data_IF_704009231743
#
_entry.id   IF_704009231743
#
_cell.length_a   1.000
_cell.length_b   1.000
_cell.length_c   1.000
_cell.angle_alpha   90.00
_cell.angle_beta   90.00
_cell.angle_gamma   90.00
#
_symmetry.space_group_name_H-M   'P 1'
#
loop_
_entity.id
_entity.type
_entity.pdbx_description
1 polymer ?
#
# COMPACT_ATOMS: atom_id res chain seq x y z
N UNK A 1 -11.99 22.60 9.12
CA UNK A 1 -12.21 21.00 8.70
C UNK A 1 -10.61 21.28 8.49
N UNK A 2 -10.31 19.95 8.72
CA UNK A 2 -7.94 19.70 8.53
C UNK A 2 -7.84 19.87 7.16
N UNK A 3 -6.81 20.37 7.08
CA UNK A 3 -6.47 20.19 5.38
C UNK A 3 -5.79 18.69 5.34
N UNK A 4 -5.58 18.56 4.14
CA UNK A 4 -5.24 16.64 3.57
C UNK A 4 -4.16 16.68 3.89
N UNK A 5 -2.68 17.85 4.24
CA UNK A 5 -1.36 17.49 4.79
C UNK A 5 -0.89 17.22 5.97
N UNK A 6 -2.15 17.68 6.48
CA UNK A 6 -2.36 17.55 8.24
C UNK A 6 -3.38 15.91 8.64
N UNK A 7 -4.30 15.93 8.07
CA UNK A 7 -4.74 14.37 7.92
C UNK A 7 -3.46 13.09 7.15
N UNK A 8 -2.66 13.38 6.30
CA UNK A 8 -1.99 12.48 6.00
C UNK A 8 -1.04 12.08 6.66
N UNK A 9 -0.47 13.25 7.30
CA UNK A 9 0.47 13.26 8.25
C UNK A 9 0.29 12.49 10.35
N UNK A 10 -1.03 12.50 10.05
CA UNK A 10 -1.81 12.02 11.09
C UNK A 10 -1.67 10.20 10.73
N UNK A 11 -2.42 10.24 9.49
CA UNK A 11 -2.67 8.57 9.51
C UNK A 11 -1.51 8.09 9.13
N UNK A 12 -0.19 8.77 8.55
CA UNK A 12 0.92 8.02 8.24
C UNK A 12 1.66 7.92 9.53
N UNK A 13 1.66 8.77 10.56
CA UNK A 13 2.09 8.50 11.84
C UNK A 13 1.61 7.35 12.84
N UNK A 14 0.05 7.42 12.49
CA UNK A 14 -0.65 5.93 12.72
C UNK A 14 -0.13 4.64 12.17
N UNK A 15 0.28 4.36 11.14
CA UNK A 15 0.69 3.76 10.19
C UNK A 15 1.84 3.00 10.45
N UNK A 16 2.96 3.97 10.71
CA UNK A 16 4.23 4.19 10.84
C UNK A 16 4.40 3.53 12.43
N UNK A 17 3.48 4.17 13.63
CA UNK A 17 3.60 3.01 14.73
C UNK A 17 3.14 1.70 15.10
N UNK A 18 2.40 1.51 14.09
CA UNK A 18 1.80 0.02 14.05
C UNK A 18 2.77 -0.67 13.00
N UNK A 19 3.91 -0.49 12.25
CA UNK A 19 4.91 -0.84 11.74
C UNK A 19 6.06 -1.45 13.25
N UNK A 20 6.18 -0.02 13.45
CA UNK A 20 6.95 0.26 14.73
C UNK A 20 6.95 -0.89 15.93
N UNK A 21 5.66 -1.28 15.95
CA UNK A 21 5.36 -2.35 17.05
C UNK A 21 5.37 -3.29 16.61
N UNK A 22 4.61 -3.54 15.32
CA UNK A 22 5.49 -5.11 14.62
C UNK A 22 6.62 -5.39 15.05
N UNK A 23 7.42 -4.86 14.24
CA UNK A 23 8.89 -5.04 13.94
C UNK A 23 10.05 -4.44 14.52
N UNK A 24 10.32 -3.37 14.75
CA UNK A 24 11.28 -2.45 15.83
C UNK A 24 10.92 -2.39 17.09
N UNK A 25 9.87 -2.00 17.68
CA UNK A 25 9.54 -1.67 19.03
C UNK A 25 8.52 -1.66 19.41
N UNK A 26 8.14 -2.26 20.44
CA UNK A 26 6.69 -2.74 20.92
C UNK A 26 6.13 -1.72 21.56
N UNK A 27 4.65 -1.02 20.84
CA UNK A 27 4.36 0.47 21.88
C UNK A 27 3.92 -0.39 23.38
N UNK A 28 3.88 1.22 24.26
CA UNK A 28 3.85 0.50 25.35
C UNK A 28 2.49 0.92 25.70
N UNK A 29 1.79 1.64 24.74
CA UNK A 29 0.00 1.97 24.90
C UNK A 29 -0.44 1.09 23.46
N UNK A 30 -0.24 -0.38 23.57
CA UNK A 30 -1.51 -0.60 22.16
C UNK A 30 -2.47 -0.53 21.98
N UNK A 31 -2.98 -0.30 23.26
CA UNK A 31 -4.95 0.11 23.45
C UNK A 31 -4.42 1.32 22.38
N UNK A 32 -4.02 2.33 22.08
CA UNK A 32 -4.31 4.10 21.91
C UNK A 32 -3.55 3.42 21.09
N UNK A 33 -2.85 2.75 20.39
CA UNK A 33 -2.12 2.46 18.96
C UNK A 33 -3.91 2.43 18.67
N UNK A 34 -4.43 1.07 19.03
CA UNK A 34 -5.51 0.57 17.95
C UNK A 34 -6.69 1.22 17.55
N UNK A 35 -7.30 2.16 19.10
CA UNK A 35 -7.80 3.21 19.07
C UNK A 35 -7.51 4.20 17.60
N UNK A 36 -6.31 4.86 17.70
CA UNK A 36 -5.59 5.39 16.69
C UNK A 36 -5.79 5.14 15.38
N UNK A 37 -6.02 3.70 14.97
CA UNK A 37 -5.97 2.83 13.34
C UNK A 37 -7.53 3.37 13.39
N UNK A 38 -8.50 3.27 14.23
CA UNK A 38 -10.01 2.70 13.85
C UNK A 38 -10.22 4.17 13.62
N UNK A 39 -9.59 5.32 14.52
CA UNK A 39 -9.89 7.03 13.83
C UNK A 39 -9.12 6.86 12.70
N UNK A 40 -7.72 6.30 12.57
CA UNK A 40 -7.66 6.43 10.95
C UNK A 40 -8.27 6.32 9.93
N UNK A 41 -8.86 4.67 10.27
CA UNK A 41 -9.47 4.12 9.15
C UNK A 41 -10.96 4.86 9.21
N UNK A 42 -11.68 5.11 9.92
CA UNK A 42 -13.04 5.95 9.81
C UNK A 42 -13.07 7.69 9.16
N UNK A 43 -11.61 8.14 9.51
CA UNK A 43 -11.06 9.30 8.78
C UNK A 43 -10.92 8.97 7.23
N UNK A 44 -10.63 8.13 7.27
CA UNK A 44 -9.67 8.18 5.81
C UNK A 44 -11.24 7.51 4.91
N UNK A 45 -12.22 7.14 5.47
CA UNK A 45 -13.68 7.05 4.94
C UNK A 45 -14.16 8.02 4.85
N UNK A 46 -14.64 8.76 5.97
CA UNK A 46 -15.51 10.46 5.71
C UNK A 46 -14.49 11.22 4.55
N UNK A 47 -13.33 11.15 4.42
CA UNK A 47 -12.21 12.01 3.55
C UNK A 47 -12.63 11.53 2.16
N UNK A 48 -12.72 10.14 1.97
CA UNK A 48 -13.10 9.32 0.35
C UNK A 48 -14.16 9.53 0.13
N UNK A 49 -15.05 9.40 1.14
CA UNK A 49 -16.45 9.12 0.92
C UNK A 49 -16.67 7.26 -0.10
N UNK A 50 -15.91 6.99 1.03
CA UNK A 50 -15.63 4.68 0.56
C UNK A 50 -17.22 4.12 1.62
N UNK A 51 -17.84 5.04 2.22
CA UNK A 51 -18.80 4.67 2.67
C UNK A 51 -18.30 3.18 3.36
N UNK A 52 -17.45 3.41 4.64
CA UNK A 52 -17.36 2.42 5.57
C UNK A 52 -16.62 1.31 5.19
N UNK A 53 -15.75 0.98 3.82
CA UNK A 53 -15.32 0.02 3.32
C UNK A 53 -14.09 -0.17 3.78
N UNK A 54 -13.29 1.04 4.19
CA UNK A 54 -11.55 0.81 5.31
C UNK A 54 -12.18 0.76 6.51
N UNK A 55 -12.42 1.35 7.20
CA UNK A 55 -13.33 1.10 8.64
C UNK A 55 -13.77 -0.43 9.04
N UNK A 56 -14.51 -0.75 8.18
CA UNK A 56 -15.16 -2.36 8.08
C UNK A 56 -14.30 -3.05 8.10
N UNK A 57 -13.12 -2.64 6.85
CA UNK A 57 -12.12 -4.06 6.93
C UNK A 57 -10.97 -3.86 8.43
N UNK A 58 -10.85 -2.91 8.73
CA UNK A 58 -10.07 -2.89 9.83
C UNK A 58 -10.25 -3.09 11.08
N UNK A 59 -12.18 -2.34 11.38
CA UNK A 59 -12.98 -3.16 12.77
C UNK A 59 -12.54 -4.20 13.10
N UNK A 60 -13.18 -5.38 12.43
CA UNK A 60 -12.74 -6.60 12.97
C UNK A 60 -11.55 -7.26 13.86
N UNK A 61 -10.50 -6.69 12.85
CA UNK A 61 -8.97 -7.30 13.00
C UNK A 61 -8.31 -6.90 14.62
N UNK A 62 -8.86 -5.09 14.29
CA UNK A 62 -8.54 -3.95 16.02
C UNK A 62 -9.36 -4.75 17.31
N UNK A 63 -10.83 -5.36 16.78
CA UNK A 63 -11.33 -5.88 18.03
C UNK A 63 -10.74 -7.06 18.84
N UNK A 64 -10.41 -8.20 17.74
CA UNK A 64 -10.12 -9.12 18.73
C UNK A 64 -8.50 -9.19 17.90
N UNK A 65 -7.66 -8.37 18.41
CA UNK A 65 -6.15 -7.74 17.95
C UNK A 65 -5.37 -8.90 18.20
N UNK A 66 -4.48 -9.47 17.11
CA UNK A 66 -3.62 -10.33 17.32
C UNK A 66 -2.14 -9.92 16.20
N UNK A 67 -1.06 -9.77 17.14
CA UNK A 67 0.19 -9.73 16.22
C UNK A 67 0.49 -10.13 14.95
N UNK A 68 0.36 -11.03 14.96
CA UNK A 68 0.43 -11.76 14.04
C UNK A 68 -0.67 -12.84 13.64
N UNK A 69 -1.42 -13.02 12.53
CA UNK A 69 -1.77 -11.99 10.86
C UNK A 69 -2.15 -10.77 11.29
N UNK A 70 -3.11 -10.67 11.93
CA UNK A 70 -4.22 -9.65 12.15
C UNK A 70 -3.36 -8.15 12.22
N UNK A 71 -2.02 -8.30 13.09
CA UNK A 71 -1.46 -6.83 13.19
C UNK A 71 -1.12 -6.29 11.42
N UNK A 72 -0.07 -7.14 10.95
CA UNK A 72 0.27 -7.36 9.03
C UNK A 72 -0.26 -6.87 8.62
N UNK A 73 -1.63 -7.22 8.51
CA UNK A 73 -2.64 -7.56 7.42
C UNK A 73 -3.38 -6.07 7.40
N UNK A 74 -3.80 -5.29 8.78
CA UNK A 74 -3.86 -4.05 8.94
C UNK A 74 -2.62 -3.16 8.56
N UNK A 75 -1.45 -3.44 8.47
CA UNK A 75 -0.59 -2.21 8.41
C UNK A 75 -1.04 -2.38 7.18
N UNK A 76 -0.22 -3.64 5.98
CA UNK A 76 -0.49 -3.72 5.03
C UNK A 76 -2.08 -2.88 4.37
N UNK A 77 -3.21 -3.32 4.90
CA UNK A 77 -4.45 -2.58 4.44
C UNK A 77 -4.69 -1.37 4.41
N UNK A 78 -3.91 -0.50 5.25
CA UNK A 78 -3.97 1.01 6.04
C UNK A 78 -2.88 1.25 5.29
N UNK A 79 -1.12 1.06 5.08
CA UNK A 79 -0.48 1.60 4.23
C UNK A 79 -0.75 1.99 2.82
N UNK A 80 -1.81 0.65 2.16
CA UNK A 80 -2.12 0.71 0.72
C UNK A 80 -3.16 2.23 0.62
N UNK A 81 -3.92 1.75 1.40
CA UNK A 81 -5.12 3.00 1.24
C UNK A 81 -4.98 4.09 1.35
N UNK A 82 -3.67 4.78 2.96
CA UNK A 82 -3.28 6.40 3.27
C UNK A 82 -2.48 6.19 1.96
N UNK A 83 -1.85 5.64 1.71
CA UNK A 83 -0.23 6.38 0.25
C UNK A 83 -1.26 6.27 -0.51
N UNK A 84 -2.08 5.97 -1.61
CA UNK A 84 -2.87 5.68 -2.48
C UNK A 84 -3.84 7.30 -2.43
N UNK A 85 -4.07 7.04 -1.23
CA UNK A 85 -5.72 8.43 -1.33
C UNK A 85 -4.72 10.00 -0.96
N UNK A 86 -3.12 9.52 -0.64
CA UNK A 86 -2.24 10.58 -0.84
C UNK A 86 -1.60 10.73 -2.29
N UNK A 87 -1.54 10.04 -2.94
CA UNK A 87 -0.81 9.86 -4.25
C UNK A 87 -2.02 10.44 -4.96
N UNK A 88 -3.91 10.09 -5.18
CA UNK A 88 -4.06 10.80 -5.79
C UNK A 88 -4.71 12.41 -5.50
N UNK A 89 -4.25 12.99 -3.75
CA UNK A 89 -4.32 14.36 -3.45
C UNK A 89 -3.10 15.41 -4.11
N UNK A 90 -2.62 14.30 -3.94
CA UNK A 90 -1.22 15.01 -4.50
C UNK A 90 -0.57 15.44 -5.72
N UNK A 91 -1.49 14.53 -6.71
CA UNK A 91 -1.20 14.49 -8.17
C UNK A 91 -0.86 15.48 -8.78
N UNK A 92 -1.77 16.42 -8.38
CA UNK A 92 -1.81 17.70 -9.33
C UNK A 92 -0.56 18.82 -8.85
N UNK A 93 -0.63 19.13 -7.47
CA UNK A 93 0.08 20.10 -6.89
C UNK A 93 1.63 19.74 -6.77
N UNK A 94 1.67 17.89 -6.13
CA UNK A 94 3.01 18.13 -5.49
C UNK A 94 3.46 16.56 -6.72
N UNK A 95 2.84 16.59 -8.08
CA UNK A 95 3.21 15.38 -8.57
C UNK A 95 4.68 14.37 -8.44
N UNK A 96 5.81 14.83 -7.82
CA UNK A 96 6.51 13.54 -7.49
C UNK A 96 6.33 13.15 -6.10
N UNK A 97 5.91 13.86 -5.20
CA UNK A 97 5.32 13.29 -4.07
C UNK A 97 3.74 12.37 -3.95
N UNK A 98 3.34 12.56 -4.72
CA UNK A 98 2.16 11.57 -5.32
C UNK A 98 3.01 10.28 -6.07
N UNK A 99 4.22 10.25 -6.74
CA UNK A 99 5.02 9.04 -7.53
C UNK A 99 5.53 8.37 -6.70
N UNK A 100 5.89 9.16 -5.51
CA UNK A 100 6.47 8.41 -4.38
C UNK A 100 5.88 7.63 -3.43
N UNK A 101 4.15 8.19 -3.30
CA UNK A 101 2.80 7.43 -1.98
C UNK A 101 2.66 6.12 -3.06
N UNK A 102 2.73 6.39 -4.75
CA UNK A 102 2.34 5.36 -4.92
C UNK A 102 3.49 3.98 -5.02
N UNK A 103 4.71 4.22 -5.31
CA UNK A 103 6.42 3.60 -5.18
C UNK A 103 5.63 2.65 -3.65
N UNK A 104 6.10 3.93 -2.72
CA UNK A 104 5.78 2.96 -1.29
C UNK A 104 4.61 2.07 -1.31
N UNK A 105 3.89 1.88 -2.19
CA UNK A 105 2.51 0.98 -1.79
C UNK A 105 2.89 -0.33 -2.54
N UNK A 106 3.62 -0.23 -3.67
CA UNK A 106 4.03 -1.53 -4.64
C UNK A 106 5.43 -2.31 -3.65
N UNK A 107 6.43 -1.13 -2.88
CA UNK A 107 7.74 -1.52 -2.41
C UNK A 107 6.89 -2.31 -1.30
N UNK A 108 5.71 -2.01 -0.30
CA UNK A 108 5.19 -2.93 0.53
C UNK A 108 4.60 -3.86 0.50
N UNK A 109 3.87 -4.03 -0.76
CA UNK A 109 3.24 -4.91 -0.68
C UNK A 109 4.60 -6.39 -1.76
N UNK A 110 4.90 -5.67 -2.47
CA UNK A 110 6.53 -7.09 -2.59
C UNK A 110 6.83 -7.24 -1.55
N UNK A 111 7.42 -6.67 -0.38
CA UNK A 111 7.82 -7.06 0.95
C UNK A 111 6.67 -8.40 1.82
N UNK A 112 5.51 -7.90 1.54
CA UNK A 112 4.35 -8.62 1.90
C UNK A 112 4.06 -9.81 2.11
N UNK A 113 4.35 -10.11 0.57
CA UNK A 113 4.75 -11.28 -0.81
C UNK A 113 5.64 -11.89 -0.24
N UNK A 114 6.51 -11.74 -0.19
CA UNK A 114 8.32 -11.98 0.13
C UNK A 114 7.71 -12.39 1.62
N UNK A 115 7.25 -11.97 2.41
CA UNK A 115 6.64 -12.84 3.62
C UNK A 115 5.67 -13.41 3.16
N UNK A 116 4.77 -13.57 2.88
CA UNK A 116 3.85 -15.27 2.73
C UNK A 116 3.99 -15.99 1.77
N UNK A 117 5.31 -15.49 1.13
CA UNK A 117 5.91 -17.21 0.44
C UNK A 117 7.38 -17.46 0.99
N UNK A 118 7.72 -17.00 2.53
CA UNK A 118 8.82 -17.41 3.19
C UNK A 118 10.04 -17.36 2.39
N UNK A 119 9.97 -16.12 1.72
CA UNK A 119 11.35 -15.34 0.61
C UNK A 119 11.63 -14.28 1.10
N UNK A 120 11.39 -14.38 2.91
CA UNK A 120 12.50 -13.09 3.18
C UNK A 120 14.20 -12.78 2.71
N UNK A 121 14.70 -13.58 2.68
CA UNK A 121 15.94 -13.63 2.12
C UNK A 121 15.82 -12.19 0.89
N UNK A 122 15.01 -12.05 0.11
CA UNK A 122 14.90 -11.12 -0.93
C UNK A 122 14.69 -9.84 -0.71
N UNK A 123 13.83 -9.84 0.64
CA UNK A 123 13.45 -8.72 1.34
C UNK A 123 15.21 -8.05 2.08
N UNK A 124 16.01 -8.89 2.43
CA UNK A 124 16.84 -8.23 3.01
C UNK A 124 18.11 -8.17 1.98
N UNK A 125 18.22 -8.74 0.77
CA UNK A 125 19.17 -8.61 -0.32
C UNK A 125 18.51 -7.02 -0.56
N UNK A 126 17.04 -6.95 -1.04
CA UNK A 126 17.23 -5.71 -1.67
C UNK A 126 17.29 -4.51 -0.21
N UNK A 127 16.86 -4.72 0.90
CA UNK A 127 16.90 -3.35 1.70
C UNK A 127 18.18 -2.76 1.83
N UNK A 128 19.27 -4.00 2.03
CA UNK A 128 20.79 -3.85 2.04
C UNK A 128 21.53 -3.25 0.85
N UNK A 129 20.90 -2.72 0.10
CA UNK A 129 21.42 -2.57 -1.57
C UNK A 129 22.10 -3.80 -2.30
N UNK A 130 22.31 -4.47 -2.20
CA UNK A 130 22.50 -5.91 -2.96
C UNK A 130 22.01 -6.43 -4.21
N UNK A 131 20.68 -5.96 -4.28
CA UNK A 131 19.76 -5.95 -5.41
C UNK A 131 18.82 -5.04 -5.49
N UNK A 132 18.70 -4.16 -6.63
CA UNK A 132 17.91 -2.81 -7.16
C UNK A 132 15.77 -3.36 -7.29
N UNK A 133 15.24 -2.86 -6.92
CA UNK A 133 13.68 -2.97 -6.82
C UNK A 133 13.01 -4.18 -8.25
N UNK A 134 14.00 -3.94 -9.54
CA UNK A 134 13.99 -4.66 -10.39
C UNK A 134 14.28 -6.27 -10.50
N UNK A 135 15.57 -6.18 -10.20
CA UNK A 135 15.88 -7.58 -9.41
C UNK A 135 14.69 -8.61 -8.38
N UNK A 136 14.80 -7.69 -7.39
CA UNK A 136 13.73 -8.51 -6.28
C UNK A 136 12.81 -8.32 -6.79
N UNK A 137 11.84 -7.65 -7.67
CA UNK A 137 10.16 -7.91 -7.58
C UNK A 137 10.79 -9.23 -9.18
N UNK A 138 11.45 -9.47 -9.75
CA UNK A 138 11.91 -10.54 -10.55
C UNK A 138 12.32 -12.05 -9.79
N UNK A 139 13.05 -11.80 -8.96
CA UNK A 139 12.96 -12.81 -7.91
C UNK A 139 12.06 -13.29 -7.27
N UNK A 140 11.13 -12.68 -6.76
CA UNK A 140 10.04 -12.50 -5.90
C UNK A 140 8.93 -13.32 -7.22
N UNK A 141 8.68 -12.50 -8.52
CA UNK A 141 8.21 -13.09 -9.66
C UNK A 141 8.02 -14.62 -9.71
N UNK A 142 9.53 -15.02 -10.01
CA UNK A 142 9.77 -16.53 -9.66
C UNK A 142 9.07 -17.54 -8.86
N UNK A 143 9.56 -16.89 -7.39
CA UNK A 143 9.03 -17.62 -6.28
C UNK A 143 7.44 -17.70 -6.34
N UNK A 144 6.75 -16.73 -7.02
CA UNK A 144 4.81 -16.65 -6.57
C UNK A 144 4.63 -17.64 -7.85
N UNK A 145 5.23 -17.30 -9.29
CA UNK A 145 5.11 -18.93 -10.14
C UNK A 145 5.37 -20.05 -9.58
N UNK A 146 6.21 -20.36 -9.13
CA UNK A 146 6.48 -21.76 -8.43
C UNK A 146 5.38 -22.27 -7.35
N UNK A 147 5.08 -21.06 -6.87
CA UNK A 147 3.94 -21.05 -5.74
C UNK A 147 2.81 -21.27 -6.34
N UNK A 148 2.30 -21.28 -7.69
CA UNK A 148 0.97 -21.26 -8.44
C UNK A 148 0.55 -20.17 -8.77
N UNK A 149 0.75 -18.63 -8.32
CA UNK A 149 0.73 -17.36 -8.73
C UNK A 149 0.53 -17.17 -10.43
N UNK A 150 -0.57 -17.67 -11.22
CA UNK A 150 -0.51 -17.39 -12.17
C UNK A 150 -0.29 -15.53 -13.20
N UNK A 151 -0.33 -14.61 -12.19
CA UNK A 151 -0.52 -13.54 -12.84
C UNK A 151 0.95 -13.09 -12.19
N UNK A 152 1.41 -13.46 -11.52
CA UNK A 152 3.42 -13.18 -10.97
C UNK A 152 4.10 -12.34 -12.31
N UNK A 153 3.80 -12.75 -13.31
CA UNK A 153 4.69 -11.44 -14.38
C UNK A 153 3.77 -10.50 -14.60
N UNK A 154 2.10 -10.33 -14.46
CA UNK A 154 1.45 -8.92 -14.05
C UNK A 154 1.79 -8.11 -13.47
N UNK A 155 1.93 -8.76 -11.76
CA UNK A 155 2.26 -8.26 -10.64
C UNK A 155 4.00 -7.63 -10.67
N UNK A 156 4.64 -8.39 -11.05
CA UNK A 156 5.97 -7.40 -11.42
C UNK A 156 5.99 -6.26 -12.26
N UNK A 157 5.78 -6.77 -13.21
CA UNK A 157 5.33 -5.65 -14.11
C UNK A 157 4.36 -4.13 -14.03
N UNK A 158 3.55 -4.57 -13.34
CA UNK A 158 2.86 -3.35 -11.74
C UNK A 158 4.10 -2.63 -11.32
N UNK A 159 4.10 -3.34 -10.60
CA UNK A 159 5.47 -3.03 -9.13
C UNK A 159 6.29 -2.22 -10.03
N UNK A 160 6.95 -2.60 -10.49
CA UNK A 160 8.14 -1.78 -11.86
C UNK A 160 7.77 -0.43 -12.23
N UNK A 161 6.41 -0.71 -13.14
CA UNK A 161 6.32 0.36 -13.50
C UNK A 161 5.59 1.60 -12.64
N UNK A 162 4.97 1.78 -11.62
CA UNK A 162 4.80 1.91 -10.50
C UNK A 162 6.14 2.72 -9.84
N UNK A 163 6.85 1.73 -9.49
CA UNK A 163 8.38 2.45 -8.94
C UNK A 163 9.17 3.20 -9.44
N UNK A 164 9.15 2.61 -10.49
CA UNK A 164 9.98 3.54 -11.78
C UNK A 164 9.64 4.85 -11.96
N UNK A 165 8.01 5.29 -11.72
CA UNK A 165 8.06 6.62 -11.83
C UNK A 165 8.56 7.64 -10.76
N UNK A 166 8.65 7.26 -9.76
CA UNK A 166 9.32 7.70 -8.42
C UNK A 166 11.03 7.82 -8.68
N UNK A 167 11.57 6.57 -9.04
CA UNK A 167 12.98 6.29 -9.12
C UNK A 167 13.63 7.26 -10.15
N UNK A 168 12.97 7.73 -11.06
CA UNK A 168 13.98 7.77 -12.26
C UNK A 168 13.53 9.84 -12.62
N UNK A 169 12.44 9.90 -11.85
CA UNK A 169 11.63 11.40 -11.42
C UNK A 169 12.90 12.15 -11.72
N UNK A 170 12.52 13.24 -12.73
CA UNK A 170 12.89 14.41 -13.28
C UNK A 170 11.72 15.56 -12.97
N UNK A 171 12.83 16.36 -12.66
CA UNK A 171 11.72 18.03 -12.35
C UNK A 171 11.40 18.68 -13.37
N UNK A 172 12.68 18.18 -14.59
CA UNK A 172 12.68 18.84 -16.42
C UNK A 172 11.77 18.74 -16.81
N UNK A 173 11.06 17.57 -17.09
CA UNK A 173 10.05 16.51 -17.36
C UNK A 173 8.71 17.80 -17.59
N UNK A 174 8.13 18.25 -18.70
CA UNK A 174 7.19 18.63 -19.22
C UNK A 174 6.28 18.43 -18.39
N UNK A 175 5.13 19.56 -17.77
CA UNK A 175 4.23 19.14 -16.78
C UNK A 175 2.89 18.05 -17.30
N UNK A 176 2.61 18.44 -18.64
CA UNK A 176 1.71 17.12 -19.11
C UNK A 176 2.00 15.66 -19.06
N UNK A 177 3.65 15.19 -19.28
CA UNK A 177 4.31 14.58 -18.97
C UNK A 177 4.07 13.83 -17.71
N UNK A 178 4.62 15.12 -16.49
CA UNK A 178 4.47 14.60 -15.33
C UNK A 178 3.37 14.31 -15.05
N UNK A 179 1.98 14.88 -15.03
CA UNK A 179 0.96 14.50 -14.88
C UNK A 179 0.30 12.73 -15.15
N UNK A 180 1.04 12.58 -16.76
CA UNK A 180 0.40 11.42 -17.16
C UNK A 180 1.10 10.34 -16.26
N UNK A 181 2.31 10.44 -16.29
CA UNK A 181 3.11 9.67 -15.59
C UNK A 181 2.88 9.36 -14.15
N UNK A 182 2.15 10.47 -13.35
CA UNK A 182 1.91 10.39 -12.22
C UNK A 182 0.42 9.26 -11.78
N UNK A 183 -0.13 9.89 -12.86
CA UNK A 183 -1.72 9.06 -13.54
C UNK A 183 -1.47 7.42 -13.24
N UNK A 184 -0.61 7.05 -14.19
CA UNK A 184 -0.24 5.98 -14.80
C UNK A 184 0.59 4.82 -13.66
N UNK A 185 1.48 5.68 -12.46
CA UNK A 185 1.76 5.57 -11.65
C UNK A 185 0.74 4.84 -10.38
N UNK A 186 0.09 5.59 -10.05
CA UNK A 186 -1.27 5.77 -9.16
C UNK A 186 -2.45 4.25 -9.42
N UNK A 187 -2.93 4.60 -10.90
CA UNK A 187 -3.72 3.04 -11.61
C UNK A 187 -2.58 1.87 -11.33
N UNK A 188 -1.41 1.73 -12.05
CA UNK A 188 -0.97 0.77 -11.76
C UNK A 188 -0.63 -0.15 -10.33
N UNK A 189 0.11 0.93 -9.54
CA UNK A 189 -0.32 0.90 -7.51
C UNK A 189 -1.65 0.11 -7.14
N UNK A 190 -2.95 0.69 -7.63
CA UNK A 190 -4.08 0.13 -7.38
C UNK A 190 -4.55 -1.00 -8.15
N UNK A 191 -3.93 -1.73 -9.36
CA UNK A 191 -3.86 -2.88 -9.77
C UNK A 191 -2.94 -3.99 -9.18
N UNK A 192 -1.56 -3.37 -8.79
CA UNK A 192 -0.90 -4.67 -7.94
C UNK A 192 -1.70 -4.50 -6.47
N UNK A 193 -2.70 -3.70 -5.82
CA UNK A 193 -2.90 -3.90 -4.57
C UNK A 193 -3.69 -5.21 -5.18
N UNK A 194 -4.31 -5.22 -6.30
CA UNK A 194 -5.72 -6.34 -6.16
C UNK A 194 -4.97 -7.43 -6.35
N UNK A 195 -4.25 -7.19 -7.23
CA UNK A 195 -2.94 -8.65 -7.86
C UNK A 195 -2.35 -9.36 -6.50
N UNK A 196 -1.90 -8.36 -5.24
CA UNK A 196 -1.73 -8.84 -3.98
C UNK A 196 -2.53 -9.65 -3.16
N UNK A 197 -4.08 -9.31 -3.46
CA UNK A 197 -5.03 -10.32 -2.62
C UNK A 197 -4.65 -10.94 -3.71
N UNK A 198 -5.07 -11.56 -4.75
CA UNK A 198 -5.22 -12.42 -5.46
C UNK A 198 -3.87 -13.67 -5.09
N UNK A 199 -2.68 -13.32 -5.14
CA UNK A 199 -1.30 -13.57 -4.52
C UNK A 199 -1.22 -14.19 -3.00
N UNK A 200 -2.09 -13.60 -2.26
CA UNK A 200 -2.51 -13.73 -0.90
C UNK A 200 -3.54 -14.87 -1.24
N UNK A 201 -4.61 -15.57 -1.77
CA UNK A 201 -5.08 -16.40 -1.81
C UNK A 201 -4.66 -18.24 -2.32
N UNK A 202 -3.54 -17.51 -3.42
CA UNK A 202 -3.07 -18.42 -3.99
C UNK A 202 -1.62 -19.13 -2.77
N UNK A 203 -1.44 -17.99 -1.57
CA UNK A 203 -0.51 -18.33 -0.66
C UNK A 203 -0.79 -19.22 0.53
N UNK A 204 -2.30 -18.99 0.47
CA UNK A 204 -2.87 -19.06 1.91
C UNK A 204 -3.28 -17.87 3.16
N UNK A 205 -2.45 -16.64 2.51
CA UNK A 205 -2.64 -15.77 3.57
C UNK A 205 -3.38 -14.79 3.44
N UNK A 206 -4.55 -14.95 2.70
CA UNK A 206 -5.86 -14.67 2.26
C UNK A 206 -7.11 -14.43 3.93
N UNK A 207 -6.99 -13.01 4.03
CA UNK A 207 -8.10 -12.59 5.51
C UNK A 207 -9.14 -12.10 5.05
N UNK A 208 -10.39 -13.04 4.80
CA UNK A 208 -11.23 -11.40 4.31
C UNK A 208 -11.45 -10.13 5.02
N UNK A 209 -10.98 -9.95 6.36
CA UNK A 209 -10.45 -8.80 7.08
C UNK A 209 -9.26 -9.04 7.19
N UNK A 210 -8.36 -7.78 6.79
CA UNK A 210 -8.92 -6.65 5.53
C UNK A 210 -9.25 -7.13 4.34
N UNK A 211 -8.37 -7.93 3.83
CA UNK A 211 -8.45 -8.06 2.14
C UNK A 211 -9.62 -8.00 1.29
N UNK A 212 -10.76 -8.69 1.64
CA UNK A 212 -12.03 -8.67 1.39
C UNK A 212 -12.25 -7.07 0.61
N UNK A 213 -11.58 -6.66 1.32
CA UNK A 213 -12.50 -4.55 1.07
C UNK A 213 -11.04 -4.08 0.84
N UNK A 214 -9.86 -4.60 0.10
CA UNK A 214 -8.69 -3.87 0.15
C UNK A 214 -9.49 -3.21 -1.87
N UNK A 215 -9.18 -4.32 -2.70
CA UNK A 215 -10.03 -3.81 -4.19
C UNK A 215 -11.37 -2.73 -4.59
N UNK A 216 -11.94 -3.01 -3.50
CA UNK A 216 -13.21 -2.12 -3.71
C UNK A 216 -12.71 -0.97 -2.94
N UNK A 217 -12.05 -0.47 -1.97
CA UNK A 217 -11.45 0.85 -1.11
C UNK A 217 -10.57 1.38 -2.20
N UNK A 218 -9.53 0.55 -2.53
CA UNK A 218 -8.74 1.50 -3.87
C UNK A 218 -9.16 1.89 -5.31
N UNK A 219 -10.37 0.89 -5.55
CA UNK A 219 -10.98 1.46 -6.75
C UNK A 219 -11.57 2.56 -6.42
N UNK A 220 -12.43 2.88 -5.39
CA UNK A 220 -12.76 3.82 -4.58
C UNK A 220 -11.77 4.91 -4.76
N UNK A 221 -10.86 5.09 -4.33
CA UNK A 221 -9.48 6.17 -4.05
C UNK A 221 -9.30 6.11 -5.43
N UNK A 222 -8.63 5.76 -6.46
CA UNK A 222 -8.84 6.08 -8.04
C UNK A 222 -9.96 6.75 -8.62
N UNK A 223 -11.11 6.28 -8.75
CA UNK A 223 -12.28 6.87 -9.76
C UNK A 223 -12.13 8.32 -9.52
N UNK A 224 -11.54 8.72 -7.51
CA UNK A 224 -11.29 10.27 -7.71
C UNK A 224 -10.78 11.07 -8.50
N UNK A 225 -10.36 10.48 -9.04
CA UNK A 225 -8.77 11.35 -10.46
C UNK A 225 -9.87 11.84 -11.18
N UNK A 226 -10.87 11.17 -11.61
CA UNK A 226 -11.60 11.66 -12.32
C UNK A 226 -12.64 13.17 -11.93
N UNK A 227 -12.86 13.05 -10.53
CA UNK A 227 -14.13 13.33 -10.15
C UNK A 227 -13.93 15.09 -9.89
N UNK A 228 -12.57 15.27 -9.71
CA UNK A 228 -12.23 16.98 -9.90
C UNK A 228 -11.64 17.39 -10.63
N UNK A 229 -11.63 17.29 -12.18
CA UNK A 229 -11.57 17.71 -13.44
C UNK A 229 -12.05 19.02 -13.54
#
# INVERSE_FOLDING_TARGET
>A
MASFPSLDRRWSSAVNALHDHLWVTPSKDEAGLLRRLGACASELDRHLGTKGLIAGGVRPVLRDFKKYPGGKDVFEFLHSTTNLAAGVAYRTKRPREAAKRASEVVSSLAIGLSSASDSFHLVDAFQSGKSDFMDFTTRLADVLENRGFALAGEFKRGANATYNVHAIWDDSWSKDFQALAVLDGIGSAAHVCALHVEALRVLGGYHEAPYGRLAPAVRRIVERIGAHA
#
